data_IF_168900153713
#
_entry.id   IF_168900153713
#
_cell.length_a   1.000
_cell.length_b   1.000
_cell.length_c   1.000
_cell.angle_alpha   90.00
_cell.angle_beta   90.00
_cell.angle_gamma   90.00
#
_symmetry.space_group_name_H-M   'P 1'
#
loop_
_entity.id
_entity.type
_entity.pdbx_description
1 polymer ?
#
# COMPACT_ATOMS: atom_id res chain seq x y z
N UNK A 1 -39.32 -7.06 -9.72
CA UNK A 1 -39.31 -7.82 -8.25
C UNK A 1 -37.85 -8.22 -8.01
N UNK A 2 -37.06 -7.67 -7.66
CA UNK A 2 -35.45 -7.63 -7.30
C UNK A 2 -35.75 -7.86 -5.65
N UNK A 3 -35.43 -8.64 -5.16
CA UNK A 3 -35.25 -8.95 -3.47
C UNK A 3 -34.27 -8.07 -2.71
N UNK A 4 -35.08 -7.03 -1.82
CA UNK A 4 -34.24 -6.41 -1.07
C UNK A 4 -32.82 -7.66 -0.34
N UNK A 5 -31.68 -7.19 -0.93
CA UNK A 5 -30.06 -7.58 -0.45
C UNK A 5 -30.05 -7.21 0.44
N UNK A 6 -30.93 -7.30 1.99
CA UNK A 6 -29.86 -7.07 3.52
C UNK A 6 -28.87 -7.66 3.59
N UNK A 7 -27.70 -7.21 3.90
CA UNK A 7 -26.45 -7.52 4.57
C UNK A 7 -26.77 -7.57 5.91
N UNK A 8 -27.18 -9.29 6.50
CA UNK A 8 -27.72 -9.69 7.79
C UNK A 8 -26.34 -9.61 8.62
N UNK A 9 -26.11 -8.33 9.30
CA UNK A 9 -24.77 -8.76 10.74
C UNK A 9 -25.57 -9.20 11.64
N UNK A 10 -25.80 -10.69 11.29
CA UNK A 10 -26.25 -11.48 12.38
C UNK A 10 -25.27 -11.51 13.93
N UNK A 11 -25.12 -10.42 14.89
CA UNK A 11 -24.75 -10.27 16.19
C UNK A 11 -26.13 -10.17 17.08
N UNK A 12 -25.95 -11.69 18.00
CA UNK A 12 -26.91 -12.02 18.66
C UNK A 12 -25.75 -11.85 20.07
N UNK A 13 -24.76 -10.62 20.49
CA UNK A 13 -24.37 -11.14 21.79
C UNK A 13 -23.95 -9.96 22.50
N UNK A 14 -25.41 -9.36 22.89
CA UNK A 14 -24.77 -8.18 23.94
C UNK A 14 -24.23 -9.21 25.23
N UNK A 15 -22.78 -8.54 25.46
CA UNK A 15 -22.01 -8.92 26.76
C UNK A 15 -21.85 -7.47 27.41
N UNK A 16 -23.08 -7.61 28.45
CA UNK A 16 -22.40 -6.34 29.35
C UNK A 16 -21.60 -5.51 30.29
N UNK A 17 -20.60 -5.88 28.97
CA UNK A 17 -19.42 -5.37 29.78
C UNK A 17 -18.81 -4.35 28.32
N UNK A 18 -18.43 -2.85 28.81
CA UNK A 18 -17.77 -2.31 27.60
C UNK A 18 -17.91 -2.86 26.24
N UNK A 19 -18.90 -3.02 25.03
CA UNK A 19 -18.95 -3.61 23.96
C UNK A 19 -19.11 -2.50 23.13
N UNK A 20 -17.81 -2.57 21.70
CA UNK A 20 -18.00 -1.91 20.65
C UNK A 20 -19.11 -2.30 20.28
N UNK A 21 -20.31 -1.37 20.18
CA UNK A 21 -21.59 -1.40 19.43
C UNK A 21 -21.20 -0.88 18.27
N UNK A 22 -21.38 -1.73 17.00
CA UNK A 22 -21.69 -0.99 15.87
C UNK A 22 -23.12 -0.43 15.76
N UNK A 23 -24.02 0.60 15.27
CA UNK A 23 -24.66 0.99 14.81
C UNK A 23 -25.48 0.58 13.73
N UNK A 24 -25.95 -0.51 13.33
CA UNK A 24 -26.30 -0.73 11.94
C UNK A 24 -27.10 0.15 10.89
N UNK A 25 -27.79 1.73 11.66
CA UNK A 25 -28.76 2.64 11.33
C UNK A 25 -27.41 3.86 10.95
N UNK A 26 -26.34 3.62 11.36
CA UNK A 26 -25.16 4.31 10.89
C UNK A 26 -24.00 3.56 9.59
N UNK A 27 -24.61 2.30 9.19
CA UNK A 27 -24.58 2.06 8.13
C UNK A 27 -23.72 3.10 6.59
N UNK A 28 -22.61 3.75 6.01
CA UNK A 28 -22.41 4.47 5.26
C UNK A 28 -21.70 4.11 4.23
N UNK A 29 -22.23 4.33 3.04
CA UNK A 29 -21.26 3.73 1.64
C UNK A 29 -20.33 4.77 1.64
N UNK A 30 -18.83 4.93 1.84
CA UNK A 30 -17.99 5.74 1.38
C UNK A 30 -17.52 6.16 -0.04
N UNK A 31 -17.82 4.97 -0.51
CA UNK A 31 -17.70 5.24 -2.03
C UNK A 31 -18.05 4.39 -2.74
N UNK A 32 -18.11 4.17 -4.58
CA UNK A 32 -18.46 2.96 -5.31
C UNK A 32 -17.35 3.27 -6.32
N UNK A 33 -17.22 1.92 -7.31
CA UNK A 33 -16.73 2.41 -8.57
C UNK A 33 -18.16 2.00 -9.67
N UNK A 34 -17.89 2.72 -10.64
CA UNK A 34 -18.66 2.78 -11.91
C UNK A 34 -18.19 1.36 -12.73
N UNK A 35 -17.29 0.57 -12.05
CA UNK A 35 -17.02 -0.39 -13.36
C UNK A 35 -16.77 -1.65 -12.57
N UNK A 36 -17.10 -2.39 -13.32
CA UNK A 36 -17.29 -4.12 -13.24
C UNK A 36 -16.31 -4.52 -12.92
N UNK A 37 -15.75 -5.82 -11.58
CA UNK A 37 -14.51 -6.07 -11.90
C UNK A 37 -13.37 -5.16 -11.32
N UNK A 38 -13.66 -3.72 -11.17
CA UNK A 38 -12.66 -2.73 -10.53
C UNK A 38 -11.79 -3.50 -9.57
N UNK A 39 -12.62 -4.02 -8.42
CA UNK A 39 -12.38 -4.63 -6.98
C UNK A 39 -12.05 -3.44 -6.18
N UNK A 40 -12.99 -2.79 -5.89
CA UNK A 40 -12.80 -1.03 -5.50
C UNK A 40 -13.17 -1.83 -4.06
N UNK A 41 -12.18 -1.38 -3.08
CA UNK A 41 -12.27 -1.36 -2.00
C UNK A 41 -11.12 -2.44 -1.54
N UNK A 42 -10.33 -3.01 -2.50
CA UNK A 42 -9.38 -4.16 -2.21
C UNK A 42 -8.21 -4.02 -1.57
N UNK A 43 -7.82 -2.35 -0.89
CA UNK A 43 -7.14 -2.02 -0.50
C UNK A 43 -7.52 -0.34 0.04
N UNK A 44 -7.28 -0.75 1.73
CA UNK A 44 -7.61 0.20 2.72
C UNK A 44 -6.81 0.69 3.50
N UNK A 45 -6.62 2.50 3.55
CA UNK A 45 -6.38 2.62 4.57
C UNK A 45 -7.33 4.61 5.46
N UNK A 46 -7.11 4.23 6.62
CA UNK A 46 -7.49 5.26 7.28
C UNK A 46 -6.83 6.05 8.73
N UNK A 47 -6.82 7.34 8.33
CA UNK A 47 -6.38 7.71 9.72
C UNK A 47 -6.85 9.02 10.28
N UNK A 48 -7.47 8.89 11.64
CA UNK A 48 -7.85 9.97 12.19
C UNK A 48 -6.77 11.15 12.39
N UNK A 49 -7.06 12.49 12.94
CA UNK A 49 -6.23 13.79 12.49
C UNK A 49 -7.39 14.44 13.06
N UNK A 50 -6.62 14.64 14.44
CA UNK A 50 -6.66 15.68 15.65
C UNK A 50 -6.34 16.85 15.14
N UNK A 51 -7.15 18.13 15.07
CA UNK A 51 -6.38 19.31 15.06
C UNK A 51 -6.30 20.14 16.60
N UNK A 52 -4.44 20.33 16.76
CA UNK A 52 -4.27 20.68 17.64
C UNK A 52 -4.93 22.03 18.50
N UNK A 53 -5.84 22.58 19.39
CA UNK A 53 -5.97 23.40 19.67
C UNK A 53 -7.74 23.79 19.16
N UNK A 54 -8.25 22.70 18.83
CA UNK A 54 -9.78 22.95 18.30
C UNK A 54 -10.30 21.51 18.47
N UNK A 55 -11.74 21.91 18.97
CA UNK A 55 -12.54 20.19 18.96
C UNK A 55 -12.84 19.58 17.61
N UNK A 56 -12.06 20.04 16.72
CA UNK A 56 -12.54 19.37 15.38
C UNK A 56 -11.63 18.12 15.60
N UNK A 57 -11.82 16.81 14.84
CA UNK A 57 -11.37 15.68 14.10
C UNK A 57 -11.56 15.42 12.80
N UNK A 58 -10.99 15.28 11.87
CA UNK A 58 -11.55 14.44 10.64
C UNK A 58 -11.30 13.08 10.49
N UNK A 59 -10.98 12.29 9.50
CA UNK A 59 -9.95 11.35 9.11
C UNK A 59 -10.26 11.13 7.72
N UNK A 60 -9.16 11.13 7.44
CA UNK A 60 -8.84 10.57 5.61
C UNK A 60 -8.49 9.33 5.76
N UNK A 61 -9.11 8.89 4.44
CA UNK A 61 -9.00 7.55 3.74
C UNK A 61 -8.51 6.93 2.60
N UNK A 62 -8.33 6.28 2.50
CA UNK A 62 -8.03 5.67 0.76
C UNK A 62 -8.26 4.68 1.19
N UNK A 63 -8.53 4.55 -0.84
CA UNK A 63 -9.71 3.01 -0.73
C UNK A 63 -8.87 2.65 -2.59
N UNK A 64 -8.50 1.53 -2.68
CA UNK A 64 -8.06 0.86 -3.88
C UNK A 64 -8.67 -0.09 -4.91
N UNK A 65 -8.46 0.12 -6.39
CA UNK A 65 -9.28 -0.80 -7.07
C UNK A 65 -8.36 -0.98 -8.55
N UNK A 66 -7.41 -2.18 -7.74
CA UNK A 66 -6.01 -2.45 -8.95
C UNK A 66 -6.16 -3.05 -10.42
N UNK A 67 -7.42 -3.20 -10.43
CA UNK A 67 -8.23 -3.73 -11.51
C UNK A 67 -9.08 -2.77 -12.34
N UNK A 68 -8.95 -1.74 -11.82
CA UNK A 68 -10.14 -0.44 -12.48
C UNK A 68 -9.33 -0.52 -14.03
N UNK A 69 -10.59 -0.26 -15.00
CA UNK A 69 -9.79 0.01 -16.17
C UNK A 69 -10.33 1.29 -16.94
N UNK A 70 -8.63 1.67 -17.77
CA UNK A 70 -8.75 3.18 -18.20
C UNK A 70 -9.16 3.17 -19.18
N UNK A 71 -10.68 3.42 -19.53
CA UNK A 71 -11.15 3.43 -20.52
C UNK A 71 -10.59 4.50 -21.62
N UNK A 72 -10.38 4.35 -22.58
CA UNK A 72 -9.82 5.23 -24.10
C UNK A 72 -11.10 6.27 -24.32
N UNK A 73 -12.84 5.50 -23.97
CA UNK A 73 -13.42 6.48 -24.16
C UNK A 73 -14.20 6.73 -22.85
N UNK A 74 -14.76 8.31 -22.77
CA UNK A 74 -15.69 8.95 -21.94
C UNK A 74 -16.74 8.16 -20.68
N UNK A 75 -17.37 7.51 -21.93
CA UNK A 75 -18.87 6.49 -21.63
C UNK A 75 -18.24 5.43 -21.13
N UNK A 76 -17.10 4.91 -21.25
CA UNK A 76 -16.41 3.62 -20.63
C UNK A 76 -17.49 2.21 -21.47
N UNK A 77 -17.01 2.19 -22.81
CA UNK A 77 -17.76 1.53 -23.89
C UNK A 77 -16.56 0.74 -23.85
N UNK A 78 -16.99 -0.36 -24.10
CA UNK A 78 -15.54 -1.51 -24.11
C UNK A 78 -15.09 -1.04 -24.80
N UNK A 79 -13.43 -0.96 -25.18
CA UNK A 79 -12.08 -0.75 -26.46
C UNK A 79 -11.31 -1.66 -25.80
N UNK A 80 -10.53 -2.23 -27.47
CA UNK A 80 -9.65 -2.93 -26.96
C UNK A 80 -8.27 -1.96 -26.63
N UNK A 81 -8.38 -1.12 -26.83
CA UNK A 81 -7.54 0.04 -26.44
C UNK A 81 -8.04 0.17 -25.52
N UNK A 82 -8.40 0.11 -24.11
CA UNK A 82 -8.63 -0.24 -22.82
C UNK A 82 -7.73 -0.36 -22.19
N UNK A 83 -6.73 0.37 -21.25
CA UNK A 83 -5.95 -0.24 -19.96
C UNK A 83 -6.40 -0.92 -19.21
N UNK A 84 -6.24 -2.26 -19.01
CA UNK A 84 -6.50 -3.23 -18.11
C UNK A 84 -5.89 -3.02 -17.21
N UNK A 85 -6.76 -3.27 -16.10
CA UNK A 85 -5.90 -3.03 -14.99
C UNK A 85 -4.71 -2.34 -14.57
N UNK A 86 -4.96 -0.78 -15.17
CA UNK A 86 -4.28 0.33 -14.80
C UNK A 86 -4.23 0.57 -13.37
N UNK A 87 -5.66 0.42 -12.78
CA UNK A 87 -5.56 0.87 -10.76
C UNK A 87 -6.26 2.05 -11.01
N UNK A 88 -6.86 2.18 -9.92
CA UNK A 88 -7.20 3.40 -9.28
C UNK A 88 -7.08 3.55 -7.79
N UNK A 89 -6.68 4.78 -7.16
CA UNK A 89 -6.68 4.99 -5.94
C UNK A 89 -7.46 5.96 -5.40
N UNK A 90 -8.55 6.64 -4.60
CA UNK A 90 -9.99 7.36 -4.44
C UNK A 90 -9.04 7.58 -3.05
N UNK A 91 -9.22 9.13 -2.77
CA UNK A 91 -9.01 9.41 -1.32
C UNK A 91 -10.02 10.37 -0.99
N UNK A 92 -10.26 10.23 0.64
CA UNK A 92 -11.50 10.81 0.82
C UNK A 92 -11.14 11.58 2.60
N UNK A 93 -11.49 12.54 2.80
CA UNK A 93 -11.86 12.99 3.88
C UNK A 93 -13.48 13.30 4.61
N UNK A 94 -13.26 12.64 5.58
CA UNK A 94 -14.92 12.91 6.18
C UNK A 94 -16.32 12.35 5.16
N UNK A 95 -15.91 11.49 4.71
CA UNK A 95 -16.11 10.69 3.20
C UNK A 95 -16.63 11.26 2.28
N UNK A 96 -15.82 12.55 2.22
CA UNK A 96 -16.42 13.43 0.77
C UNK A 96 -14.88 12.96 -0.24
N UNK A 97 -15.26 12.35 -1.36
CA UNK A 97 -13.88 12.73 -2.69
C UNK A 97 -13.09 13.80 -2.15
N UNK A 98 -11.34 13.92 -2.28
CA UNK A 98 -11.20 14.67 -2.56
C UNK A 98 -10.42 14.77 -3.29
N UNK A 99 -9.18 13.49 -3.53
CA UNK A 99 -8.91 13.32 -4.69
C UNK A 99 -8.70 11.98 -5.66
N UNK A 100 -8.33 11.37 -6.62
CA UNK A 100 -8.25 10.30 -7.47
C UNK A 100 -6.76 10.46 -8.22
N UNK A 101 -6.19 9.22 -8.05
CA UNK A 101 -5.18 8.81 -9.37
C UNK A 101 -5.37 7.83 -10.02
N UNK A 102 -5.16 7.51 -11.12
CA UNK A 102 -5.68 6.22 -11.87
C UNK A 102 -4.07 6.02 -12.46
N UNK A 103 -3.72 4.50 -12.73
CA UNK A 103 -2.15 4.48 -13.13
C UNK A 103 -2.36 4.84 -15.10
N UNK A 104 -1.09 4.21 -15.76
CA UNK A 104 -1.41 4.71 -17.08
C UNK A 104 -0.53 3.91 -17.79
N UNK A 105 -0.61 2.52 -17.17
CA UNK A 105 -0.03 1.57 -18.11
C UNK A 105 -0.72 0.10 -18.14
N UNK A 106 -1.06 -0.93 -18.46
CA UNK A 106 -1.75 -1.91 -18.57
C UNK A 106 -0.79 -2.86 -17.38
N UNK A 107 -2.13 -3.66 -16.59
CA UNK A 107 -1.62 -4.21 -15.31
C UNK A 107 -0.75 -3.34 -14.03
N UNK A 108 -0.19 -2.24 -14.25
CA UNK A 108 -0.09 -1.28 -13.64
C UNK A 108 -0.56 -1.83 -11.76
N UNK A 109 -1.88 -2.02 -11.69
CA UNK A 109 -2.58 -2.19 -10.71
C UNK A 109 -2.33 -0.85 -9.68
N UNK A 110 -2.54 0.29 -9.76
CA UNK A 110 -2.48 1.56 -8.82
C UNK A 110 -3.62 1.51 -8.17
N UNK A 111 -2.94 1.50 -6.60
CA UNK A 111 -4.24 1.27 -5.77
C UNK A 111 -3.98 -0.23 -5.12
N UNK A 112 -3.22 -0.97 -5.29
CA UNK A 112 -3.47 -2.63 -5.10
C UNK A 112 -3.00 -2.11 -3.36
N UNK A 113 -2.32 -1.48 -2.89
CA UNK A 113 -1.79 -1.09 -1.51
C UNK A 113 -1.98 0.45 -0.95
N UNK A 114 -2.50 0.73 -0.27
CA UNK A 114 -2.05 2.49 0.09
C UNK A 114 -1.92 2.53 1.51
N UNK A 115 -1.02 3.49 1.67
CA UNK A 115 -1.35 4.03 3.56
C UNK A 115 -1.14 5.85 3.25
N UNK A 116 -1.77 6.07 4.63
CA UNK A 116 -2.05 7.22 5.07
C UNK A 116 -1.36 7.51 6.36
N UNK A 117 -0.65 8.97 6.07
CA UNK A 117 0.58 9.03 7.47
C UNK A 117 1.00 10.56 7.44
N UNK A 118 1.37 10.37 8.61
CA UNK A 118 1.63 11.83 9.09
C UNK A 118 0.38 12.73 9.20
N UNK A 119 -0.34 12.32 9.75
CA UNK A 119 -1.78 13.41 10.63
C UNK A 119 -2.38 13.61 9.60
N UNK A 120 -2.68 12.28 7.98
CA UNK A 120 -3.38 13.02 7.06
C UNK A 120 -2.91 13.39 5.74
N UNK A 121 -1.68 14.08 5.90
CA UNK A 121 -0.95 14.56 5.11
C UNK A 121 0.19 13.91 3.77
N UNK A 122 0.22 12.70 4.45
CA UNK A 122 1.15 11.38 3.00
C UNK A 122 0.39 10.80 3.20
N UNK A 123 0.70 9.93 2.05
CA UNK A 123 -0.50 9.45 0.83
C UNK A 123 0.74 8.23 0.19
N UNK A 124 1.19 7.40 0.69
CA UNK A 124 1.80 5.92 -0.27
C UNK A 124 0.77 5.40 -0.71
N UNK A 125 1.02 5.40 -2.47
CA UNK A 125 0.58 4.88 -3.32
C UNK A 125 1.30 3.64 -4.20
N UNK A 126 0.51 2.51 -3.92
CA UNK A 126 1.62 1.06 -4.74
C UNK A 126 0.90 1.13 -5.75
N UNK A 127 1.95 0.65 -7.25
CA UNK A 127 1.81 -0.18 -8.48
C UNK A 127 2.05 -0.84 -8.28
N UNK A 128 1.89 -2.16 -7.52
CA UNK A 128 3.35 -3.70 -7.71
C UNK A 128 3.36 -4.34 -9.23
N UNK A 129 2.20 -3.59 -9.71
CA UNK A 129 2.63 -4.48 -11.30
C UNK A 129 2.87 -3.40 -12.67
N UNK A 130 3.88 -2.43 -11.84
CA UNK A 130 4.34 -1.10 -12.78
C UNK A 130 5.49 -1.86 -12.97
N UNK A 131 6.14 -1.78 -14.81
CA UNK A 131 7.29 -1.93 -15.31
C UNK A 131 8.13 -0.86 -15.01
N UNK A 132 9.50 -1.14 -14.35
CA UNK A 132 10.60 0.27 -14.20
C UNK A 132 11.53 0.27 -15.25
N UNK A 133 12.28 1.25 -15.58
CA UNK A 133 12.86 1.55 -16.23
C UNK A 133 14.58 1.41 -15.30
N UNK A 134 15.61 0.36 -15.36
CA UNK A 134 16.73 0.30 -14.83
C UNK A 134 17.91 0.36 -16.12
N UNK A 135 19.23 0.53 -15.66
CA UNK A 135 20.25 0.25 -16.45
C UNK A 135 21.01 -0.66 -15.11
N UNK A 136 21.36 -1.79 -16.32
CA UNK A 136 22.37 -3.22 -16.03
C UNK A 136 23.28 -2.86 -16.52
N UNK A 137 24.63 -2.69 -15.76
CA UNK A 137 26.38 -3.01 -16.55
C UNK A 137 26.01 -2.01 -17.66
N UNK A 138 25.62 -0.85 -17.65
CA UNK A 138 25.46 0.09 -18.84
C UNK A 138 24.37 0.19 -20.08
N UNK A 139 23.44 -0.92 -19.71
CA UNK A 139 22.65 -1.33 -20.54
C UNK A 139 21.29 -1.24 -20.24
N UNK A 140 20.19 -0.09 -20.90
CA UNK A 140 18.82 0.16 -20.48
C UNK A 140 18.03 -0.82 -20.47
N UNK A 141 17.44 -1.74 -19.51
CA UNK A 141 16.47 -2.48 -19.50
C UNK A 141 15.03 -1.83 -19.00
N UNK A 142 13.94 -2.57 -19.57
CA UNK A 142 12.74 -2.21 -18.60
C UNK A 142 12.41 -3.65 -17.72
N UNK A 143 12.17 -3.77 -16.48
CA UNK A 143 12.28 -4.91 -15.48
C UNK A 143 10.41 -5.14 -15.74
N UNK A 144 9.82 -5.98 -16.16
CA UNK A 144 8.60 -6.00 -15.99
C UNK A 144 7.87 -6.17 -14.65
N UNK A 145 6.59 -5.76 -14.41
CA UNK A 145 5.73 -5.96 -12.95
C UNK A 145 7.17 -5.90 -11.81
N UNK A 146 8.29 -4.89 -12.14
CA UNK A 146 9.11 -4.67 -10.80
C UNK A 146 8.16 -3.96 -9.41
N UNK A 147 7.30 -3.05 -10.17
CA UNK A 147 6.46 -2.27 -9.02
C UNK A 147 7.29 -0.93 -8.14
N UNK A 148 6.28 -0.29 -8.06
CA UNK A 148 7.22 1.23 -7.69
C UNK A 148 5.88 1.74 -6.85
N UNK A 149 6.69 2.56 -5.83
CA UNK A 149 5.32 3.48 -5.14
C UNK A 149 5.67 4.66 -5.00
N UNK A 150 4.96 5.41 -4.99
CA UNK A 150 4.65 7.31 -4.99
C UNK A 150 4.19 7.44 -3.56
N UNK A 151 5.01 8.50 -3.25
CA UNK A 151 4.29 9.16 -2.33
C UNK A 151 4.10 10.58 -2.57
N UNK A 152 2.76 10.61 -1.89
CA UNK A 152 1.89 12.47 -2.51
C UNK A 152 1.82 13.03 -1.17
N UNK A 153 2.31 14.40 -1.22
CA UNK A 153 2.09 15.07 0.12
C UNK A 153 0.60 16.27 -0.34
N UNK A 154 0.45 16.56 1.27
CA UNK A 154 -0.95 17.73 1.19
C UNK A 154 -0.06 18.68 1.31
N UNK A 155 -0.45 19.73 0.80
CA UNK A 155 0.59 21.09 1.78
C UNK A 155 -0.39 22.21 2.70
N UNK A 156 -1.71 21.67 2.68
CA UNK A 156 -2.58 22.58 3.26
C UNK A 156 -2.87 21.14 4.11
N UNK A 157 -3.56 21.87 5.41
CA UNK A 157 -4.02 21.10 6.46
C UNK A 157 -5.52 20.71 6.27
N UNK A 158 -6.18 21.25 5.38
CA UNK A 158 -7.03 20.54 5.01
C UNK A 158 -7.90 19.75 3.66
N UNK A 159 -6.45 19.85 3.17
CA UNK A 159 -6.25 19.01 1.54
C UNK A 159 -7.19 19.67 0.31
N UNK A 160 -7.23 20.83 0.52
CA UNK A 160 -7.99 21.84 -0.42
C UNK A 160 -6.80 21.99 -1.82
N UNK A 161 -5.79 22.13 -1.22
CA UNK A 161 -5.09 21.90 -2.80
C UNK A 161 -4.57 20.70 -2.96
N UNK A 162 -4.23 20.77 -4.25
CA UNK A 162 -3.84 19.46 -4.61
C UNK A 162 -2.39 18.49 -4.04
N UNK A 163 -2.80 17.69 -4.31
CA UNK A 163 -1.70 16.70 -3.98
C UNK A 163 -0.29 16.83 -4.70
N UNK A 164 0.76 16.86 -4.09
CA UNK A 164 1.96 17.18 -4.74
C UNK A 164 3.08 15.87 -4.39
N UNK A 165 3.63 15.20 -5.65
CA UNK A 165 4.37 14.06 -5.41
C UNK A 165 5.67 14.45 -5.09
N UNK A 166 6.14 13.62 -3.90
CA UNK A 166 7.59 14.08 -2.99
C UNK A 166 8.71 13.05 -3.16
N UNK A 167 7.99 11.42 -3.37
CA UNK A 167 8.99 10.41 -3.46
C UNK A 167 8.66 9.62 -4.30
N UNK A 168 9.03 8.72 -5.24
CA UNK A 168 9.21 7.35 -5.96
C UNK A 168 10.44 6.57 -5.21
N UNK A 169 9.49 5.36 -5.07
CA UNK A 169 10.45 4.23 -4.90
C UNK A 169 10.15 3.04 -5.72
N UNK A 170 11.22 3.00 -6.34
CA UNK A 170 11.88 1.56 -7.73
C UNK A 170 12.09 0.67 -7.27
N UNK A 171 11.50 -0.74 -7.53
CA UNK A 171 11.32 -2.17 -7.66
C UNK A 171 12.48 -2.09 -8.62
N UNK A 172 13.86 -2.98 -8.13
CA UNK A 172 15.22 -3.45 -8.17
C UNK A 172 15.03 -5.22 -9.25
N UNK A 173 13.72 -5.77 -9.35
CA UNK A 173 13.91 -6.90 -9.62
C UNK A 173 12.60 -7.03 -10.86
N UNK A 174 12.48 -7.97 -12.11
CA UNK A 174 11.45 -8.34 -12.45
C UNK A 174 11.04 -8.89 -11.80
N UNK A 175 9.24 -8.48 -12.15
CA UNK A 175 8.28 -9.40 -11.16
C UNK A 175 8.86 -9.64 -9.58
N UNK A 176 9.30 -8.86 -9.12
CA UNK A 176 9.17 -8.40 -7.60
C UNK A 176 8.35 -8.14 -6.75
N UNK A 177 7.30 -7.65 -7.77
CA UNK A 177 5.74 -6.98 -7.25
C UNK A 177 6.49 -5.90 -5.77
N UNK A 178 7.20 -4.83 -6.05
CA UNK A 178 7.76 -4.03 -5.00
C UNK A 178 6.45 -2.90 -4.79
N UNK A 179 6.13 -2.59 -3.39
CA UNK A 179 5.03 -2.07 -3.14
C UNK A 179 3.36 -3.05 -2.97
N UNK A 180 3.61 -4.41 -2.84
CA UNK A 180 2.40 -4.72 -2.76
C UNK A 180 1.79 -4.81 -1.85
N UNK A 181 2.65 -4.17 -0.57
CA UNK A 181 2.00 -3.79 0.63
C UNK A 181 2.88 -3.06 1.23
N UNK A 182 2.12 -1.40 1.59
CA UNK A 182 2.73 -0.11 1.83
C UNK A 182 2.37 0.20 3.02
N UNK A 183 2.98 0.68 4.49
CA UNK A 183 2.59 1.17 5.73
C UNK A 183 3.57 2.42 5.71
N UNK A 184 2.95 3.64 5.67
CA UNK A 184 3.28 4.63 6.56
C UNK A 184 2.91 4.57 8.33
N UNK A 185 4.45 4.54 9.34
CA UNK A 185 4.48 4.08 10.49
C UNK A 185 5.43 4.42 11.15
N UNK A 186 5.78 5.48 12.13
CA UNK A 186 6.44 5.68 12.85
C UNK A 186 7.37 4.10 13.87
N UNK A 187 8.53 3.77 13.20
CA UNK A 187 9.60 2.82 13.14
C UNK A 187 10.41 2.77 14.12
N UNK A 188 10.80 4.39 13.83
CA UNK A 188 11.96 4.86 14.84
C UNK A 188 11.95 5.09 16.08
N UNK A 189 11.00 5.39 16.56
CA UNK A 189 9.98 6.04 17.90
C UNK A 189 9.97 7.48 17.99
N UNK A 190 10.56 8.45 16.39
CA UNK A 190 10.97 9.97 16.57
C UNK A 190 9.67 10.81 16.14
N UNK A 191 8.69 10.05 16.29
CA UNK A 191 7.27 10.41 15.86
C UNK A 191 7.29 10.59 14.27
N UNK A 192 7.76 10.38 13.40
CA UNK A 192 7.82 10.57 12.03
C UNK A 192 7.12 9.36 11.58
N UNK A 193 7.05 8.86 10.11
CA UNK A 193 6.32 7.74 10.20
C UNK A 193 7.67 7.86 9.10
N UNK A 194 8.12 6.28 8.81
CA UNK A 194 8.85 5.56 8.19
C UNK A 194 8.22 5.07 7.04
N UNK A 195 8.19 4.95 5.69
CA UNK A 195 7.96 4.34 5.14
C UNK A 195 8.59 2.87 4.55
N UNK A 196 7.22 1.62 4.99
CA UNK A 196 7.49 -0.24 5.26
C UNK A 196 7.20 0.13 3.42
N UNK A 197 8.12 -0.79 2.72
CA UNK A 197 7.44 -1.53 1.30
C UNK A 197 8.19 -3.00 1.07
N UNK A 198 6.90 -3.66 1.10
CA UNK A 198 7.10 -5.41 0.43
C UNK A 198 7.52 -5.44 -0.95
N UNK A 199 8.12 -6.15 -1.01
CA UNK A 199 8.65 -7.07 -2.52
C UNK A 199 8.48 -8.68 -2.17
N UNK A 200 7.60 -9.66 -2.04
CA UNK A 200 7.35 -10.71 -1.60
C UNK A 200 7.75 -11.28 -2.77
N UNK A 201 7.53 -11.67 -3.84
CA UNK A 201 8.46 -12.18 -5.10
C UNK A 201 9.70 -11.77 -5.38
N UNK A 202 10.48 -10.88 -4.76
CA UNK A 202 11.40 -10.25 -5.00
C UNK A 202 12.59 -11.48 -4.90
N UNK A 203 13.39 -11.90 -6.23
CA UNK A 203 14.16 -12.59 -5.57
C UNK A 203 15.98 -11.95 -5.74
N UNK A 204 16.74 -12.63 -4.91
CA UNK A 204 18.42 -12.16 -4.76
C UNK A 204 19.16 -12.56 -6.18
N UNK A 205 18.41 -14.16 -6.50
CA UNK A 205 19.22 -14.67 -7.96
C UNK A 205 18.71 -13.99 -9.14
N UNK A 206 19.25 -13.40 -10.02
CA UNK A 206 18.55 -12.99 -11.08
C UNK A 206 18.11 -13.98 -12.16
N UNK A 207 19.00 -15.23 -12.42
CA UNK A 207 18.93 -16.21 -13.03
C UNK A 207 17.42 -16.95 -12.75
N UNK A 208 17.19 -16.58 -11.43
CA UNK A 208 15.69 -17.36 -11.46
C UNK A 208 14.44 -16.33 -11.00
N UNK A 209 14.70 -15.05 -11.84
CA UNK A 209 13.92 -14.39 -11.80
C UNK A 209 12.73 -14.66 -12.96
N UNK A 210 12.81 -15.31 -14.02
CA UNK A 210 11.85 -15.99 -14.54
C UNK A 210 11.05 -17.74 -14.08
N UNK A 211 12.07 -17.92 -13.60
CA UNK A 211 11.41 -19.47 -13.09
C UNK A 211 10.92 -19.37 -11.40
N UNK A 212 10.71 -18.14 -10.89
CA UNK A 212 9.44 -17.98 -10.22
C UNK A 212 10.59 -17.72 -9.09
N UNK A 213 11.75 -17.12 -8.47
CA UNK A 213 12.28 -16.97 -7.55
C UNK A 213 11.55 -16.03 -6.17
N UNK A 214 11.03 -16.37 -5.47
CA UNK A 214 9.77 -15.90 -4.50
C UNK A 214 10.50 -15.75 -3.24
N UNK A 215 11.54 -15.33 -3.26
CA UNK A 215 12.24 -15.67 -1.47
C UNK A 215 11.68 -14.09 -0.72
N UNK A 216 11.39 -13.04 -1.42
CA UNK A 216 11.00 -11.94 -1.21
C UNK A 216 11.35 -11.10 -0.13
N UNK A 217 11.01 -9.87 0.14
CA UNK A 217 11.80 -8.63 1.25
C UNK A 217 10.86 -7.80 1.45
N UNK A 218 11.90 -7.19 2.37
CA UNK A 218 11.11 -6.12 3.34
C UNK A 218 11.93 -4.68 3.44
N UNK A 219 11.77 -3.55 2.82
CA UNK A 219 12.00 -2.28 2.81
C UNK A 219 11.88 -1.31 3.85
N UNK A 220 12.65 -0.57 4.52
CA UNK A 220 12.29 0.72 5.50
C UNK A 220 13.20 1.95 4.97
N UNK A 221 12.18 3.03 4.52
CA UNK A 221 12.50 4.32 4.15
C UNK A 221 12.50 5.23 5.23
N UNK A 222 13.28 5.92 4.96
CA UNK A 222 13.09 7.52 5.90
C UNK A 222 12.74 8.41 4.64
N UNK A 223 11.94 9.33 5.10
CA UNK A 223 11.21 9.98 4.44
C UNK A 223 12.01 11.40 4.43
N UNK A 224 12.56 11.98 3.84
CA UNK A 224 13.72 13.17 3.55
C UNK A 224 12.55 14.17 3.46
N UNK A 225 12.73 15.96 3.96
CA UNK A 225 12.06 16.82 4.18
C UNK A 225 11.51 16.65 2.35
N UNK A 226 10.28 18.26 2.50
CA UNK A 226 9.42 17.87 1.38
C UNK A 226 10.35 19.21 0.66
N UNK A 227 10.84 18.60 -0.16
CA UNK A 227 11.40 19.92 -1.41
C UNK A 227 10.70 19.89 -2.54
N UNK A 228 11.03 20.61 -3.57
CA UNK A 228 10.20 21.51 -4.68
C UNK A 228 9.76 20.13 -5.54
N UNK A 229 11.39 19.23 -5.78
CA UNK A 229 11.50 18.49 -6.96
C UNK A 229 10.61 16.67 -6.04
N UNK A 230 10.19 15.87 -7.04
CA UNK A 230 10.27 14.40 -6.33
C UNK A 230 11.83 13.69 -5.95
N UNK A 231 11.92 13.21 -5.18
CA UNK A 231 13.21 12.68 -4.94
C UNK A 231 12.76 10.86 -5.22
N UNK A 232 13.61 10.22 -6.26
CA UNK A 232 13.28 8.79 -6.19
C UNK A 232 14.30 7.85 -6.06
N UNK A 233 14.18 6.94 -4.68
CA UNK A 233 14.47 6.20 -4.10
C UNK A 233 14.77 4.94 -5.01
N UNK A 234 16.03 4.16 -4.73
CA UNK A 234 16.38 2.38 -5.42
C UNK A 234 16.08 1.64 -4.07
N UNK A 235 16.27 0.61 -4.17
CA UNK A 235 16.37 -0.49 -2.63
C UNK A 235 17.43 -0.05 -2.04
N UNK A 236 18.44 -0.33 -2.52
CA UNK A 236 20.01 0.13 -2.03
C UNK A 236 19.85 1.15 -1.36
N UNK A 237 18.87 2.15 -1.28
CA UNK A 237 18.87 3.45 -0.51
C UNK A 237 17.73 3.40 0.86
N UNK A 238 17.28 1.90 1.04
CA UNK A 238 16.81 1.52 1.98
C UNK A 238 17.59 2.08 3.87
N UNK A 239 16.86 2.50 4.18
CA UNK A 239 17.55 2.41 5.61
C UNK A 239 17.50 1.02 6.18
N UNK A 240 16.40 0.25 6.31
CA UNK A 240 16.65 -0.84 6.86
C UNK A 240 15.81 -1.85 5.48
N UNK A 241 16.79 -3.22 4.94
CA UNK A 241 16.20 -3.84 4.59
C UNK A 241 16.30 -5.73 5.31
N UNK A 242 15.30 -6.43 5.06
CA UNK A 242 15.30 -7.38 5.38
C UNK A 242 15.05 -8.74 3.66
N UNK A 243 15.84 -9.23 3.56
CA UNK A 243 16.07 -10.11 2.50
C UNK A 243 15.52 -11.51 2.64
N UNK A 244 14.81 -12.37 2.45
CA UNK A 244 14.61 -13.75 2.40
C UNK A 244 15.46 -14.61 1.61
N UNK A 245 16.03 -15.41 2.18
CA UNK A 245 16.91 -16.99 1.90
C UNK A 245 16.20 -17.96 1.72
N UNK A 246 14.95 -17.93 1.50
CA UNK A 246 14.27 -19.47 1.38
C UNK A 246 13.60 -18.88 0.04
N UNK A 247 13.72 -19.77 -1.32
CA UNK A 247 13.01 -20.08 -2.68
C UNK A 247 11.64 -20.33 -2.29
N UNK A 248 10.73 -19.42 -2.95
CA UNK A 248 9.35 -19.30 -2.71
C UNK A 248 8.32 -19.16 -1.09
N UNK A 249 9.53 -18.76 -0.36
CA UNK A 249 8.97 -18.29 1.12
C UNK A 249 8.08 -16.75 1.11
N UNK A 250 8.36 -16.15 0.09
CA UNK A 250 7.47 -14.74 0.03
C UNK A 250 7.88 -13.84 1.08
N UNK A 251 8.74 -13.50 1.98
CA UNK A 251 8.80 -12.66 3.30
C UNK A 251 8.14 -11.41 2.71
N UNK A 252 7.81 -10.49 3.33
CA UNK A 252 6.81 -9.55 3.31
C UNK A 252 5.38 -9.55 2.65
N UNK A 253 5.26 -11.04 2.52
CA UNK A 253 3.90 -11.21 2.35
C UNK A 253 2.59 -10.80 3.22
N UNK A 254 2.79 -10.60 4.31
CA UNK A 254 1.98 -10.04 5.07
C UNK A 254 3.11 -8.63 6.15
N UNK A 255 2.99 -7.41 6.39
CA UNK A 255 3.22 -7.10 7.03
C UNK A 255 2.48 -6.23 8.26
N UNK A 256 3.20 -6.26 9.36
CA UNK A 256 2.63 -5.51 10.47
C UNK A 256 3.19 -5.08 11.50
N UNK A 257 3.45 -3.55 12.27
CA UNK A 257 3.97 -3.28 13.51
C UNK A 257 3.64 -3.17 14.36
N UNK A 258 4.60 -3.93 15.90
CA UNK A 258 3.48 -3.63 16.87
C UNK A 258 4.83 -2.00 17.26
N UNK A 259 3.92 -1.49 18.68
CA UNK A 259 4.66 -0.35 19.20
C UNK A 259 4.10 -0.79 20.59
N UNK A 260 5.30 -1.24 21.47
CA UNK A 260 5.62 -1.04 22.80
C UNK A 260 5.97 -0.23 23.89
N UNK A 261 5.91 0.20 24.67
CA UNK A 261 6.30 0.95 25.46
C UNK A 261 7.81 1.46 25.51
N UNK A 262 8.67 0.51 25.03
CA UNK A 262 10.32 0.26 25.14
C UNK A 262 10.73 -0.19 23.40
N UNK A 263 9.81 -0.77 22.78
CA UNK A 263 10.26 -1.49 21.79
C UNK A 263 9.12 -1.59 20.82
N UNK A 264 9.39 -0.86 19.33
CA UNK A 264 8.92 -1.05 18.06
C UNK A 264 9.45 -3.08 18.22
N UNK A 265 8.66 -3.35 16.67
CA UNK A 265 8.82 -4.17 16.42
C UNK A 265 7.74 -4.74 14.80
N UNK A 266 8.95 -4.84 13.86
CA UNK A 266 8.35 -5.51 12.46
C UNK A 266 7.72 -7.03 12.31
N UNK A 267 6.41 -7.44 12.54
CA UNK A 267 6.20 -8.43 12.09
C UNK A 267 5.68 -8.93 10.78
N UNK A 268 6.81 -9.71 10.07
CA UNK A 268 6.45 -10.26 8.35
C UNK A 268 6.41 -11.28 8.51
N UNK A 269 5.39 -11.80 7.64
CA UNK A 269 4.83 -13.32 7.02
C UNK A 269 5.95 -13.72 5.64
N UNK A 270 6.07 -15.23 5.93
CA UNK A 270 6.48 -15.40 4.98
C UNK A 270 5.71 -16.68 4.29
N UNK A 271 4.41 -16.35 3.92
CA UNK A 271 3.76 -17.93 3.86
C UNK A 271 3.58 -18.78 3.49
N UNK A 272 4.52 -18.86 2.61
CA UNK A 272 5.04 -20.34 1.35
C UNK A 272 6.51 -20.94 1.95
N UNK A 273 6.70 -20.43 3.18
CA UNK A 273 8.04 -21.02 4.36
C UNK A 273 7.71 -22.32 4.27
N UNK A 274 8.92 -23.45 4.05
CA UNK A 274 8.77 -24.34 4.30
C UNK A 274 10.01 -24.99 5.57
N UNK A 275 10.64 -24.30 6.24
CA UNK A 275 11.36 -24.22 7.05
C UNK A 275 11.24 -25.46 8.33
N UNK A 276 9.97 -24.83 8.85
CA UNK A 276 9.37 -26.44 9.78
C UNK A 276 8.06 -27.12 9.58
N UNK A 277 7.97 -27.18 7.87
CA UNK A 277 7.11 -27.70 7.31
C UNK A 277 6.61 -27.71 6.56
N UNK A 278 6.56 -28.53 5.14
CA UNK A 278 6.31 -28.13 4.00
C UNK A 278 5.07 -26.65 3.57
N UNK A 279 5.72 -25.89 2.94
CA UNK A 279 4.84 -24.61 2.87
C UNK A 279 3.55 -24.20 4.29
N UNK A 280 3.92 -24.45 5.09
CA UNK A 280 3.32 -23.84 5.97
C UNK A 280 3.49 -22.78 6.73
N UNK A 281 4.25 -21.83 6.37
CA UNK A 281 4.61 -20.42 6.36
C UNK A 281 5.43 -20.11 7.63
N UNK A 282 5.67 -18.75 7.66
CA UNK A 282 6.70 -18.58 8.69
C UNK A 282 6.31 -17.12 8.99
N UNK A 283 6.36 -16.50 10.37
CA UNK A 283 6.42 -15.52 10.45
C UNK A 283 7.22 -14.78 11.19
N UNK A 284 7.97 -13.69 11.18
CA UNK A 284 9.05 -13.08 11.51
C UNK A 284 9.16 -11.90 12.06
N UNK A 285 9.50 -11.83 13.40
CA UNK A 285 9.71 -11.29 14.74
C UNK A 285 10.92 -10.15 14.96
N UNK A 286 11.14 -9.07 14.06
CA UNK A 286 12.23 -8.29 14.00
C UNK A 286 12.44 -7.00 15.36
N UNK A 287 13.22 -7.24 16.44
CA UNK A 287 13.12 -5.86 17.06
C UNK A 287 13.95 -4.91 16.55
N UNK A 288 13.12 -3.64 16.52
CA UNK A 288 13.66 -2.28 16.07
C UNK A 288 14.03 -1.82 17.10
N UNK A 289 15.72 -1.50 17.33
CA UNK A 289 15.76 -0.21 18.12
C UNK A 289 15.52 0.82 17.97
N UNK A 290 15.14 1.68 18.90
CA UNK A 290 14.96 2.75 18.92
C UNK A 290 16.79 3.32 18.71
N UNK A 291 16.57 4.69 18.10
CA UNK A 291 18.53 5.47 17.73
C UNK A 291 18.43 6.44 18.43
N UNK A 292 19.12 6.22 19.85
CA UNK A 292 19.54 7.11 20.65
C UNK A 292 20.24 8.25 19.86
#
# INVERSE_FOLDING_TARGET
ILGDRYITINSPFFSNQSGIAVDPLTFQTVGQSNQEYSWYGYSRSVQFVNVPQTYLSWYVESVGAPNYRICKYKNCTYDEGDLQAGGQLSVFQDGKLIHQWTGASHFEELGYSSSVGYHGRFIAVSSPGADVKSTEAGIPVTLTQAGLVSVYYFPDKYMSKKPVLVFRMLGDRAYGRFGEIVRLQDVTGDFGDELIVSAPRRTTDVTEELNGGEEGAVFIYKLPEVGDQPITFTTDQAFKSFIGTEHNARLGSSIHVMRGNKSIRLLTGATTSSKYGFKSGLLHNFLLHKYQ
#
